data_IF_326725263016
#
_entry.id   IF_326725263016
#
_cell.length_a   1.000
_cell.length_b   1.000
_cell.length_c   1.000
_cell.angle_alpha   90.00
_cell.angle_beta   90.00
_cell.angle_gamma   90.00
#
_symmetry.space_group_name_H-M   'P 1'
#
loop_
_entity.id
_entity.type
_entity.pdbx_description
1 polymer ?
#
# COMPACT_ATOMS: atom_id res chain seq x y z
N UNK A 1 -7.45 -2.53 -20.75
CA UNK A 1 -6.05 -2.29 -19.90
C UNK A 1 -6.25 -2.55 -18.55
N UNK A 2 -5.09 -3.55 -18.26
CA UNK A 2 -4.82 -4.13 -16.92
C UNK A 2 -3.84 -3.20 -16.01
N UNK A 3 -5.25 -2.27 -15.20
CA UNK A 3 -4.66 -1.36 -14.52
C UNK A 3 -4.03 -1.83 -13.33
N UNK A 4 -3.35 -3.09 -13.09
CA UNK A 4 -3.03 -3.44 -11.84
C UNK A 4 -1.48 -2.56 -11.60
N UNK A 5 -1.34 -2.13 -10.58
CA UNK A 5 -0.44 -2.19 -9.97
C UNK A 5 -0.02 -2.83 -8.96
N UNK A 6 1.44 -2.57 -8.22
CA UNK A 6 2.06 -2.82 -7.02
C UNK A 6 3.02 -2.51 -6.67
N UNK A 7 3.28 -2.06 -5.00
CA UNK A 7 4.15 -1.28 -4.43
C UNK A 7 5.54 -2.07 -4.72
N UNK A 8 6.63 -1.09 -4.43
CA UNK A 8 7.83 -1.52 -4.32
C UNK A 8 8.46 -0.34 -3.39
N UNK A 9 9.21 -1.18 -2.08
CA UNK A 9 10.13 -0.62 -0.84
C UNK A 9 11.22 -0.17 -1.22
N UNK A 10 11.86 0.81 -1.56
CA UNK A 10 13.40 0.70 -1.25
C UNK A 10 13.82 1.29 -0.61
N UNK A 11 14.74 0.54 0.36
CA UNK A 11 15.66 0.53 1.52
C UNK A 11 17.11 1.13 0.95
N UNK A 12 17.14 2.62 0.91
CA UNK A 12 18.08 3.48 0.40
C UNK A 12 19.07 3.06 1.27
N UNK A 13 19.58 2.51 2.32
CA UNK A 13 20.84 2.14 2.64
C UNK A 13 21.44 0.44 2.49
N UNK A 14 20.31 -0.02 1.96
CA UNK A 14 21.16 -1.32 1.25
C UNK A 14 21.08 -1.31 -0.37
N UNK A 15 20.38 -0.79 -0.98
CA UNK A 15 19.65 -0.55 -2.50
C UNK A 15 19.11 -1.89 -2.56
N UNK A 16 18.45 -2.21 -1.62
CA UNK A 16 17.30 -3.23 -1.99
C UNK A 16 16.00 -3.07 -1.63
N UNK A 17 14.96 -3.26 -3.26
CA UNK A 17 13.97 -3.47 -3.10
C UNK A 17 13.19 -4.54 -2.93
N UNK A 18 12.30 -4.08 -2.18
CA UNK A 18 10.99 -5.36 -1.85
C UNK A 18 9.84 -4.89 -2.47
N UNK A 19 9.44 -5.96 -3.65
CA UNK A 19 7.95 -6.04 -3.89
C UNK A 19 6.74 -6.89 -3.73
N UNK A 20 5.86 -6.24 -3.55
CA UNK A 20 4.69 -6.55 -3.14
C UNK A 20 3.32 -7.22 -4.28
N UNK A 21 2.67 -7.73 -3.92
CA UNK A 21 1.69 -8.18 -4.02
C UNK A 21 1.10 -7.37 -5.34
N UNK A 22 0.37 -7.45 -6.47
CA UNK A 22 -0.56 -6.68 -6.92
C UNK A 22 -1.68 -5.96 -6.74
N UNK A 23 -2.08 -5.40 -7.44
CA UNK A 23 -3.59 -4.63 -6.53
C UNK A 23 -4.25 -3.76 -7.43
N UNK A 24 -5.38 -2.99 -7.90
CA UNK A 24 -6.31 -2.51 -8.89
C UNK A 24 -6.55 -1.37 -7.48
N UNK A 25 -6.15 0.11 -7.75
CA UNK A 25 -6.38 0.99 -6.51
C UNK A 25 -7.83 1.60 -6.68
N UNK A 26 -7.95 1.78 -5.92
CA UNK A 26 -9.36 2.62 -5.48
C UNK A 26 -9.70 3.59 -6.42
N UNK A 27 -10.63 3.78 -7.43
CA UNK A 27 -11.24 4.59 -8.09
C UNK A 27 -11.02 5.90 -6.85
N UNK A 28 -11.05 6.03 -6.04
CA UNK A 28 -11.38 7.53 -5.73
C UNK A 28 -9.68 7.93 -5.23
N UNK A 29 -8.77 6.66 -4.97
CA UNK A 29 -7.02 6.72 -5.36
C UNK A 29 -6.80 7.88 -6.56
N UNK A 30 -7.51 7.22 -7.50
CA UNK A 30 -7.33 7.31 -8.74
C UNK A 30 -7.45 8.65 -9.23
N UNK A 31 -8.48 9.22 -8.72
CA UNK A 31 -9.13 10.36 -9.33
C UNK A 31 -8.94 11.59 -8.80
N UNK A 32 -8.89 11.36 -7.43
CA UNK A 32 -8.91 12.23 -6.38
C UNK A 32 -7.53 12.40 -5.58
N UNK A 33 -6.28 11.40 -5.57
CA UNK A 33 -5.14 11.52 -4.63
C UNK A 33 -4.24 11.53 -5.86
N UNK A 34 -4.33 10.95 -6.51
CA UNK A 34 -2.91 10.66 -7.57
C UNK A 34 -2.54 11.96 -8.47
N UNK A 35 -3.91 12.54 -9.13
CA UNK A 35 -3.90 13.65 -9.92
C UNK A 35 -3.04 14.96 -9.41
N UNK A 36 -3.51 15.12 -7.60
CA UNK A 36 -3.19 16.16 -7.14
C UNK A 36 -1.99 15.96 -6.06
N UNK A 37 -0.94 14.87 -6.02
CA UNK A 37 -0.08 14.23 -5.39
C UNK A 37 0.19 15.29 -4.38
N UNK A 38 0.83 16.39 -5.26
CA UNK A 38 1.32 17.29 -4.33
C UNK A 38 0.72 18.63 -3.16
N UNK A 39 -0.73 18.46 -3.59
CA UNK A 39 -1.14 19.00 -2.68
C UNK A 39 -1.59 17.87 -1.77
N UNK A 40 -1.92 16.84 -1.53
CA UNK A 40 -2.38 16.04 -0.89
C UNK A 40 -1.28 15.22 -0.20
N UNK A 41 0.18 15.12 0.05
CA UNK A 41 1.02 15.06 0.34
C UNK A 41 1.57 15.30 1.46
N UNK A 42 1.05 16.69 1.51
CA UNK A 42 1.27 17.31 3.09
C UNK A 42 -0.14 16.64 3.78
N UNK A 43 -1.00 16.62 3.37
CA UNK A 43 -2.20 16.35 4.16
C UNK A 43 -2.43 14.52 4.53
N UNK A 44 -2.05 13.85 3.71
CA UNK A 44 -2.10 12.47 3.92
C UNK A 44 -0.93 11.63 4.07
N UNK A 45 -0.96 10.07 4.96
CA UNK A 45 0.00 9.71 5.22
C UNK A 45 0.16 8.46 4.94
N UNK A 46 0.60 7.49 3.93
CA UNK A 46 -0.01 6.21 3.62
C UNK A 46 1.29 4.96 4.46
N UNK A 47 2.58 5.93 4.95
CA UNK A 47 3.08 4.97 6.04
C UNK A 47 2.75 5.32 7.83
N UNK A 48 2.77 4.37 8.14
CA UNK A 48 2.70 4.22 9.44
C UNK A 48 3.69 5.26 10.07
N UNK A 49 3.66 5.68 11.59
CA UNK A 49 4.87 6.17 12.21
C UNK A 49 5.99 5.72 12.17
N UNK A 50 5.97 4.68 12.27
CA UNK A 50 7.62 3.85 12.88
C UNK A 50 8.06 3.27 11.57
N UNK A 51 7.29 3.83 9.99
CA UNK A 51 7.72 3.07 9.03
C UNK A 51 7.78 1.27 8.59
N UNK A 52 6.93 0.89 9.50
CA UNK A 52 7.20 -0.37 9.13
C UNK A 52 5.92 -1.23 8.28
N UNK A 53 4.99 -0.13 7.94
CA UNK A 53 3.40 -0.35 7.35
C UNK A 53 3.29 0.64 6.65
N UNK A 54 2.36 0.18 5.56
CA UNK A 54 2.03 0.97 4.65
C UNK A 54 0.65 0.54 4.68
N UNK A 55 -0.53 1.88 3.87
CA UNK A 55 -1.61 1.56 3.82
C UNK A 55 -1.70 1.66 2.54
N UNK A 56 -3.03 0.91 2.22
CA UNK A 56 -3.62 1.85 0.59
C UNK A 56 -5.12 0.91 0.56
N UNK A 57 -6.41 1.29 -1.05
CA UNK A 57 -6.95 1.39 -0.58
C UNK A 57 -7.51 0.74 -2.20
N UNK A 58 -8.05 -0.76 -2.61
CA UNK A 58 -8.42 -1.05 -3.95
C UNK A 58 -8.67 -2.49 -3.85
N UNK A 59 -8.52 -3.39 -4.70
CA UNK A 59 -8.52 -4.92 -5.22
C UNK A 59 -7.42 -5.64 -5.03
N UNK A 60 -7.08 -6.32 -3.87
CA UNK A 60 -6.13 -7.10 -3.61
C UNK A 60 -6.12 -8.23 -4.67
N UNK A 61 -5.34 -8.98 -6.19
CA UNK A 61 -5.30 -9.24 -6.84
C UNK A 61 -4.62 -10.66 -6.89
N UNK A 62 -3.69 -10.83 -5.39
CA UNK A 62 -2.88 -11.83 -5.25
C UNK A 62 -3.28 -12.01 -3.65
N UNK A 63 -2.51 -13.16 -3.34
CA UNK A 63 -1.89 -13.70 -1.98
C UNK A 63 -3.44 -13.80 -0.80
N UNK A 64 -3.05 -14.19 0.37
CA UNK A 64 -4.57 -14.38 1.13
C UNK A 64 -5.46 -13.75 1.15
N UNK A 65 -5.43 -12.71 0.50
CA UNK A 65 -6.54 -11.50 -0.20
C UNK A 65 -7.32 -11.39 -1.40
N UNK A 66 -6.69 -12.19 -2.12
CA UNK A 66 -6.87 -12.11 -3.03
C UNK A 66 -8.58 -11.88 -3.56
N UNK A 67 -8.71 -10.86 -4.56
CA UNK A 67 -10.16 -10.85 -4.92
C UNK A 67 -10.83 -9.87 -3.34
N UNK A 68 -10.18 -9.72 -2.51
CA UNK A 68 -10.96 -8.70 -1.61
C UNK A 68 -10.91 -7.07 -1.82
N UNK A 69 -11.67 -6.37 -1.85
CA UNK A 69 -11.63 -4.99 -2.09
C UNK A 69 -11.46 -4.49 -0.82
N UNK A 70 -11.03 -3.20 -0.73
CA UNK A 70 -11.53 -2.20 0.76
C UNK A 70 -10.03 -2.06 1.15
N UNK A 71 -9.90 -1.08 2.32
CA UNK A 71 -8.52 -0.82 2.64
C UNK A 71 -7.68 -1.67 3.56
N UNK A 72 -6.78 -2.10 3.36
CA UNK A 72 -5.52 -2.87 3.32
C UNK A 72 -4.09 -2.10 4.46
N UNK A 73 -3.22 -2.62 4.87
CA UNK A 73 -2.38 -2.68 5.56
C UNK A 73 -1.19 -3.76 5.27
N UNK A 74 -0.15 -3.16 4.62
CA UNK A 74 0.64 -4.12 4.27
C UNK A 74 2.77 -3.82 5.40
N UNK A 75 2.72 -4.70 5.95
CA UNK A 75 3.58 -5.10 6.59
C UNK A 75 5.31 -4.74 5.61
N UNK A 76 6.43 -4.01 6.00
CA UNK A 76 7.26 -4.58 5.31
C UNK A 76 8.24 -5.18 6.19
N UNK A 77 8.78 -6.18 5.24
CA UNK A 77 9.52 -7.36 6.23
C UNK A 77 11.07 -6.71 6.97
N UNK A 78 11.43 -7.01 7.68
CA UNK A 78 12.59 -6.32 8.66
C UNK A 78 13.78 -6.52 7.63
N UNK A 79 14.82 -5.68 7.66
CA UNK A 79 16.25 -5.92 6.68
C UNK A 79 17.04 -6.69 6.17
N UNK A 80 16.74 -7.95 8.00
CA UNK A 80 17.40 -8.78 8.12
C UNK A 80 16.40 -10.41 7.15
N UNK A 81 15.10 -9.92 7.21
CA UNK A 81 14.62 -10.79 6.60
C UNK A 81 14.87 -11.29 5.30
N UNK A 82 14.83 -12.81 5.17
CA UNK A 82 14.57 -13.37 3.52
C UNK A 82 13.47 -13.84 3.32
N UNK A 83 12.73 -14.11 1.74
CA UNK A 83 12.36 -14.44 1.38
C UNK A 83 11.00 -13.50 0.91
N UNK A 84 9.68 -13.97 0.79
CA UNK A 84 8.64 -12.66 0.05
C UNK A 84 8.14 -11.83 1.20
N UNK A 85 7.50 -10.76 0.87
CA UNK A 85 7.22 -10.25 1.96
C UNK A 85 5.45 -10.84 2.77
N UNK A 86 5.39 -10.43 3.84
CA UNK A 86 3.57 -10.98 4.22
C UNK A 86 2.90 -10.35 3.26
N UNK A 87 1.76 -11.01 2.75
CA UNK A 87 0.39 -10.83 2.68
C UNK A 87 -0.55 -9.57 3.47
N UNK A 88 -0.74 -8.40 2.33
CA UNK A 88 -1.61 -7.58 3.04
C UNK A 88 -2.89 -7.91 3.77
N UNK A 89 -2.80 -7.06 5.00
CA UNK A 89 -4.21 -7.38 5.67
C UNK A 89 -5.02 -6.37 5.53
N UNK A 90 -6.19 -7.16 5.29
CA UNK A 90 -7.58 -6.30 5.23
C UNK A 90 -8.34 -5.64 6.47
N UNK A 91 -8.70 -4.19 6.38
CA UNK A 91 -8.81 -3.80 7.36
C UNK A 91 -10.01 -3.48 7.56
N UNK A 92 -10.38 -2.90 6.54
CA UNK A 92 -12.37 -1.95 6.41
C UNK A 92 -12.56 -3.25 4.88
N UNK A 93 -13.38 -3.62 4.84
CA UNK A 93 -14.07 -3.67 3.41
C UNK A 93 -14.85 -2.66 2.34
N UNK A 94 -14.48 -2.97 1.55
CA UNK A 94 -14.91 -1.37 0.71
C UNK A 94 -14.70 0.21 1.26
N UNK A 95 -13.42 0.13 1.86
CA UNK A 95 -13.24 1.32 1.79
C UNK A 95 -12.10 1.86 0.25
N UNK A 96 -12.93 3.28 -0.10
CA UNK A 96 -12.26 3.88 -1.04
C UNK A 96 -10.63 4.48 -0.66
N UNK A 97 -10.57 5.07 0.54
CA UNK A 97 -9.64 5.84 1.12
C UNK A 97 -8.84 5.26 2.24
N UNK A 98 -7.90 5.26 2.61
CA UNK A 98 -7.10 4.60 3.61
C UNK A 98 -5.70 5.89 4.60
N UNK A 99 -5.55 6.19 5.22
CA UNK A 99 -4.23 7.01 5.58
C UNK A 99 -3.98 7.02 7.33
N UNK A 100 -3.17 6.66 7.42
CA UNK A 100 -2.72 6.45 8.77
C UNK A 100 -2.67 8.53 9.41
N UNK A 101 -3.61 8.24 10.27
CA UNK A 101 -3.33 9.55 11.51
C UNK A 101 -1.95 10.33 11.53
N UNK A 102 -1.92 11.76 11.56
CA UNK A 102 -1.03 12.60 11.51
C UNK A 102 -0.47 11.93 13.20
N UNK A 103 0.21 12.32 13.54
CA UNK A 103 1.39 12.32 15.37
C UNK A 103 1.17 13.59 15.33
#
# INVERSE_FOLDING_TARGET
VDDAVRWEVFDALTGRITRFEAFEPSGTLVSAYVPFFDQYAQSVRLWAPDGESFCYAGRSLGGETGGETGAFVQSVPPRSAGGPPPSPVLIVPRAEAVFWSPT
#
